data_IF_269269209103
#
_entry.id   IF_269269209103
#
_cell.length_a   1.000
_cell.length_b   1.000
_cell.length_c   1.000
_cell.angle_alpha   90.00
_cell.angle_beta   90.00
_cell.angle_gamma   90.00
#
_symmetry.space_group_name_H-M   'P 1'
#
loop_
_entity.id
_entity.type
_entity.pdbx_description
1 polymer ?
#
# COMPACT_ATOMS: atom_id res chain seq x y z
N UNK A 1 -28.51 17.74 -17.92
CA UNK A 1 -28.55 16.07 -17.99
C UNK A 1 -28.41 16.13 -19.23
N UNK A 2 -27.23 16.28 -20.29
CA UNK A 2 -26.88 15.68 -21.80
C UNK A 2 -26.06 14.86 -21.40
N UNK A 3 -26.28 13.50 -22.72
CA UNK A 3 -25.55 12.49 -22.14
C UNK A 3 -24.43 13.02 -23.56
N UNK A 4 -22.90 12.13 -23.03
CA UNK A 4 -22.37 11.91 -24.67
C UNK A 4 -21.82 10.38 -24.03
N UNK A 5 -21.83 9.52 -24.67
CA UNK A 5 -21.70 8.25 -25.09
C UNK A 5 -20.80 8.06 -26.13
N UNK A 6 -19.51 7.48 -26.11
CA UNK A 6 -18.63 7.10 -26.89
C UNK A 6 -18.16 5.94 -25.97
N UNK A 7 -17.87 4.88 -27.29
CA UNK A 7 -17.42 3.15 -27.30
C UNK A 7 -16.10 3.21 -27.04
N UNK A 8 -15.45 2.09 -26.08
CA UNK A 8 -15.02 0.68 -26.27
C UNK A 8 -14.00 0.68 -27.22
N UNK A 9 -13.04 0.04 -26.52
CA UNK A 9 -12.33 -1.48 -26.90
C UNK A 9 -12.31 -1.91 -28.23
N UNK A 10 -10.93 -1.67 -29.31
CA UNK A 10 -10.22 -2.45 -30.08
C UNK A 10 -8.65 -1.78 -29.62
N UNK A 11 -7.93 -2.70 -29.02
CA UNK A 11 -6.73 -3.20 -28.82
C UNK A 11 -6.33 -4.79 -28.19
N UNK A 12 -7.19 -5.65 -28.00
CA UNK A 12 -6.89 -6.94 -27.62
C UNK A 12 -6.69 -8.15 -27.95
N UNK A 13 -7.77 -7.92 -28.90
CA UNK A 13 -8.35 -8.94 -29.69
C UNK A 13 -7.71 -9.06 -30.69
N UNK A 14 -7.29 -8.16 -31.43
CA UNK A 14 -5.89 -8.75 -32.48
C UNK A 14 -4.52 -9.01 -31.88
N UNK A 15 -4.39 -9.79 -30.82
CA UNK A 15 -3.07 -10.43 -29.98
C UNK A 15 -3.44 -12.00 -30.74
N UNK A 16 -4.66 -12.22 -30.12
CA UNK A 16 -5.09 -13.70 -29.79
C UNK A 16 -5.53 -14.40 -31.49
N UNK A 17 -5.60 -13.71 -32.69
CA UNK A 17 -5.54 -14.44 -33.43
C UNK A 17 -4.85 -14.79 -34.37
N UNK A 18 -3.60 -13.65 -34.16
CA UNK A 18 -2.46 -14.01 -35.20
C UNK A 18 -1.51 -15.50 -34.56
N UNK A 19 -1.82 -15.77 -33.56
CA UNK A 19 -1.14 -17.25 -32.72
C UNK A 19 -1.76 -18.37 -33.30
N UNK A 20 -3.35 -18.46 -33.77
CA UNK A 20 -3.92 -19.65 -34.16
C UNK A 20 -3.57 -19.78 -35.45
N UNK A 21 -3.16 -19.22 -36.46
CA UNK A 21 -2.58 -19.40 -37.76
C UNK A 21 -1.36 -20.11 -37.74
N UNK A 22 -0.37 -19.54 -37.15
CA UNK A 22 0.67 -20.39 -37.01
C UNK A 22 1.09 -21.55 -36.88
N UNK A 23 -0.54 -21.85 -35.95
CA UNK A 23 -0.32 -23.26 -35.67
C UNK A 23 -1.22 -24.37 -36.42
N UNK A 24 -1.96 -23.76 -37.37
CA UNK A 24 -2.18 -24.31 -38.83
C UNK A 24 -1.66 -24.65 -40.16
N UNK A 25 0.27 -24.61 -39.99
CA UNK A 25 0.54 -24.70 -41.50
C UNK A 25 1.60 -25.55 -41.30
N UNK A 26 1.93 -26.09 -39.88
CA UNK A 26 2.33 -27.54 -40.23
C UNK A 26 2.05 -29.18 -40.20
N UNK A 27 1.53 -29.66 -41.28
CA UNK A 27 1.07 -31.06 -41.69
C UNK A 27 1.78 -31.29 -43.33
N UNK A 28 3.16 -31.03 -43.62
CA UNK A 28 3.84 -32.39 -44.13
C UNK A 28 4.88 -32.01 -44.19
N UNK A 29 6.10 -33.60 -43.85
CA UNK A 29 7.12 -33.43 -44.47
C UNK A 29 8.22 -33.13 -43.18
N UNK A 30 8.94 -34.36 -42.67
CA UNK A 30 10.30 -34.70 -42.53
C UNK A 30 11.00 -34.10 -41.47
N UNK A 31 11.07 -35.09 -40.00
CA UNK A 31 12.19 -35.20 -39.81
C UNK A 31 13.38 -34.48 -39.56
N UNK A 32 13.81 -33.14 -38.74
CA UNK A 32 14.42 -32.50 -38.77
C UNK A 32 14.33 -30.76 -38.13
N UNK A 33 12.88 -30.81 -37.69
CA UNK A 33 12.44 -29.27 -37.77
C UNK A 33 12.56 -29.51 -35.48
N UNK A 34 12.44 -30.56 -35.06
CA UNK A 34 12.53 -30.23 -33.25
C UNK A 34 13.47 -29.05 -33.10
N UNK A 35 14.57 -28.57 -33.37
CA UNK A 35 15.13 -27.74 -32.80
C UNK A 35 14.87 -26.46 -32.52
N UNK A 36 14.40 -25.91 -34.10
CA UNK A 36 13.67 -24.85 -34.29
C UNK A 36 12.98 -24.06 -33.22
N UNK A 37 11.93 -25.39 -32.76
CA UNK A 37 10.64 -24.53 -31.86
C UNK A 37 11.22 -24.43 -30.71
N UNK A 38 12.27 -25.92 -30.23
CA UNK A 38 12.27 -25.76 -28.96
C UNK A 38 13.34 -24.04 -28.69
N UNK A 39 14.06 -23.83 -29.99
CA UNK A 39 15.04 -22.26 -29.57
C UNK A 39 13.74 -21.09 -29.68
N UNK A 40 12.59 -21.27 -30.47
CA UNK A 40 11.77 -20.25 -30.44
C UNK A 40 10.54 -20.09 -28.65
N UNK A 41 10.42 -21.52 -28.60
CA UNK A 41 10.02 -21.27 -26.95
C UNK A 41 10.70 -20.40 -26.16
N UNK A 42 12.45 -21.34 -25.90
CA UNK A 42 12.97 -20.32 -24.71
C UNK A 42 13.16 -18.55 -25.34
N UNK A 43 13.29 -18.35 -26.43
CA UNK A 43 12.74 -17.12 -26.48
C UNK A 43 11.82 -16.82 -26.38
N UNK A 44 10.91 -17.24 -26.38
CA UNK A 44 9.46 -16.36 -25.69
C UNK A 44 9.45 -16.50 -24.23
N UNK A 45 9.84 -17.61 -23.57
CA UNK A 45 10.11 -17.45 -22.22
C UNK A 45 11.11 -16.22 -21.50
N UNK A 46 11.97 -16.25 -22.20
CA UNK A 46 12.75 -15.04 -21.87
C UNK A 46 12.32 -13.44 -21.72
N UNK A 47 11.26 -13.74 -23.30
CA UNK A 47 10.66 -12.25 -23.41
C UNK A 47 9.37 -11.95 -22.48
N UNK A 48 8.76 -13.27 -21.96
CA UNK A 48 7.67 -13.47 -20.96
C UNK A 48 8.41 -12.99 -19.62
N UNK A 49 9.97 -13.50 -19.43
CA UNK A 49 10.86 -13.46 -18.06
C UNK A 49 10.95 -12.29 -18.05
N UNK A 50 11.58 -11.04 -19.17
CA UNK A 50 11.60 -9.78 -18.96
C UNK A 50 10.65 -9.06 -19.28
N UNK A 51 9.66 -9.49 -19.50
CA UNK A 51 8.02 -8.46 -19.32
C UNK A 51 7.70 -8.98 -17.89
N UNK A 52 7.95 -9.33 -16.99
CA UNK A 52 8.36 -9.08 -15.55
C UNK A 52 9.39 -8.00 -14.89
N UNK A 53 9.33 -6.77 -15.83
CA UNK A 53 10.54 -6.07 -15.67
C UNK A 53 10.40 -5.49 -14.28
N UNK A 54 11.61 -5.57 -14.01
CA UNK A 54 11.92 -5.04 -12.39
C UNK A 54 10.93 -3.93 -11.89
N UNK A 55 10.54 -3.70 -10.80
CA UNK A 55 9.98 -3.06 -9.99
C UNK A 55 10.75 -1.10 -10.11
N UNK A 56 10.33 -0.29 -10.53
CA UNK A 56 10.99 0.90 -10.74
C UNK A 56 11.29 1.50 -10.12
N UNK A 57 12.52 2.07 -9.57
CA UNK A 57 13.36 2.14 -8.28
C UNK A 57 12.08 3.39 -7.78
N UNK A 58 10.79 3.48 -7.94
CA UNK A 58 9.92 4.44 -6.90
C UNK A 58 9.06 3.46 -6.21
N UNK A 59 8.30 2.32 -6.91
CA UNK A 59 8.16 1.38 -6.42
C UNK A 59 8.83 0.42 -5.37
N UNK A 60 10.32 0.83 -5.40
CA UNK A 60 10.82 -0.30 -4.88
C UNK A 60 11.13 1.04 -3.45
N UNK A 61 11.26 2.26 -3.70
CA UNK A 61 11.05 3.26 -2.46
C UNK A 61 9.87 3.31 -1.62
N UNK A 62 8.87 2.64 -2.14
CA UNK A 62 7.19 2.40 -1.28
C UNK A 62 7.56 1.29 -0.72
N UNK A 63 7.56 0.25 -1.54
CA UNK A 63 7.87 -1.29 -0.71
C UNK A 63 8.98 -1.55 0.53
N UNK A 64 10.37 -0.55 0.59
CA UNK A 64 11.35 -0.67 1.87
C UNK A 64 10.31 0.27 2.64
N UNK A 65 9.98 1.76 2.26
CA UNK A 65 8.67 2.67 3.37
C UNK A 65 7.64 2.05 3.64
N UNK A 66 7.02 0.73 3.10
CA UNK A 66 5.85 0.03 3.51
C UNK A 66 6.13 -0.70 4.73
N UNK A 67 7.47 -1.60 4.37
CA UNK A 67 8.23 -2.73 5.02
C UNK A 67 8.73 -2.09 6.48
N UNK A 68 9.02 -0.65 6.51
CA UNK A 68 9.59 0.33 7.61
C UNK A 68 8.47 0.61 8.27
N UNK A 69 7.01 0.37 7.84
CA UNK A 69 6.32 1.09 8.51
C UNK A 69 5.08 -0.16 9.46
N UNK A 70 5.44 -1.21 8.53
CA UNK A 70 4.86 -2.38 9.11
C UNK A 70 5.74 -2.95 10.72
N UNK A 71 7.19 -2.93 10.08
CA UNK A 71 8.15 -3.86 10.72
C UNK A 71 7.91 -2.98 12.42
N UNK A 72 7.76 -1.34 12.20
CA UNK A 72 7.87 -0.55 13.43
C UNK A 72 6.32 -0.89 14.08
N UNK A 73 4.78 -1.23 13.58
CA UNK A 73 3.48 -1.63 13.64
C UNK A 73 3.62 -2.67 14.51
N UNK A 74 4.48 -3.93 14.04
CA UNK A 74 4.61 -5.07 14.07
C UNK A 74 5.51 -5.34 15.19
N UNK A 75 6.35 -5.01 15.65
CA UNK A 75 7.54 -5.21 16.57
C UNK A 75 6.48 -5.74 18.01
N UNK A 76 6.77 -6.86 18.05
CA UNK A 76 6.17 -7.80 19.28
C UNK A 76 6.56 -7.36 20.89
N UNK A 77 5.67 -6.97 21.72
CA UNK A 77 6.00 -6.88 22.78
C UNK A 77 6.71 -8.44 23.18
N UNK A 78 7.67 -8.45 22.24
CA UNK A 78 8.60 -10.31 22.99
C UNK A 78 9.88 -9.45 24.12
N UNK A 79 9.62 -10.09 24.94
CA UNK A 79 10.70 -10.24 26.07
C UNK A 79 11.59 -10.56 26.03
N UNK A 80 12.94 -9.62 26.10
CA UNK A 80 14.22 -9.63 25.42
C UNK A 80 14.92 -11.51 25.21
N UNK A 81 15.02 -11.75 24.40
CA UNK A 81 15.87 -12.50 23.71
C UNK A 81 17.07 -11.72 22.09
N UNK A 82 18.28 -11.55 23.03
CA UNK A 82 19.26 -10.70 22.90
C UNK A 82 19.76 -11.00 21.36
N UNK A 83 19.07 -11.45 20.22
CA UNK A 83 19.59 -11.46 19.11
C UNK A 83 18.88 -10.90 17.94
N UNK A 84 19.47 -9.65 17.50
CA UNK A 84 19.74 -8.74 16.44
C UNK A 84 19.47 -7.11 16.77
N UNK A 85 21.01 -6.95 16.43
CA UNK A 85 21.14 -5.34 16.82
C UNK A 85 20.32 -4.65 15.88
N UNK A 86 18.94 -4.00 15.98
CA UNK A 86 18.24 -3.42 15.18
C UNK A 86 18.05 -1.99 16.47
N UNK A 87 19.09 -1.16 15.91
CA UNK A 87 18.65 0.33 16.51
C UNK A 87 17.82 0.70 16.63
N UNK A 88 17.08 0.26 18.20
CA UNK A 88 16.07 1.15 18.81
C UNK A 88 16.12 1.70 19.04
N UNK A 89 15.21 3.15 17.99
CA UNK A 89 14.61 4.08 18.31
C UNK A 89 13.95 4.52 19.68
N UNK A 90 14.24 6.35 19.93
CA UNK A 90 13.58 6.62 21.85
C UNK A 90 12.13 6.12 21.52
N UNK A 91 11.69 6.32 20.72
CA UNK A 91 10.14 5.91 20.67
C UNK A 91 9.85 4.38 20.50
N UNK A 92 10.60 3.26 19.97
CA UNK A 92 10.53 1.83 20.61
C UNK A 92 11.27 1.47 22.19
N UNK A 93 11.80 2.63 22.66
CA UNK A 93 12.11 1.93 24.24
C UNK A 93 10.87 2.63 25.13
N UNK A 94 10.46 4.03 24.52
CA UNK A 94 9.10 4.39 25.31
C UNK A 94 8.06 3.11 25.26
N UNK A 95 8.04 2.96 24.22
CA UNK A 95 6.69 1.62 24.26
C UNK A 95 6.84 0.79 24.85
N UNK A 96 8.21 -0.33 24.69
CA UNK A 96 8.53 -1.30 25.72
C UNK A 96 8.26 -1.09 26.89
N UNK A 97 9.10 0.48 27.77
CA UNK A 97 8.44 1.01 28.72
C UNK A 97 6.74 0.94 29.39
N UNK A 98 6.32 1.38 28.32
CA UNK A 98 4.60 1.38 28.52
C UNK A 98 4.01 0.09 28.62
N UNK A 99 4.36 -1.63 27.48
CA UNK A 99 4.23 -2.67 27.30
C UNK A 99 3.84 -3.53 28.73
N UNK A 100 4.88 -2.93 29.69
CA UNK A 100 4.83 -3.77 31.25
C UNK A 100 3.15 -3.75 32.08
N UNK A 101 2.33 -3.49 31.47
CA UNK A 101 0.74 -3.56 31.88
C UNK A 101 0.34 -4.77 31.45
N UNK A 102 -0.37 -6.07 31.65
CA UNK A 102 -1.00 -6.51 30.89
C UNK A 102 -2.38 -6.49 30.59
N UNK A 103 -1.79 -6.78 28.76
CA UNK A 103 -2.76 -7.71 28.36
C UNK A 103 -3.88 -7.12 27.02
N UNK A 104 -3.54 -5.79 26.44
CA UNK A 104 -3.97 -5.54 25.00
C UNK A 104 -3.31 -4.90 24.46
N UNK A 105 -2.77 -5.22 23.45
CA UNK A 105 -2.25 -4.82 21.75
C UNK A 105 -3.04 -4.00 21.44
N UNK A 106 -3.26 -2.46 21.13
CA UNK A 106 -3.84 -1.79 20.27
C UNK A 106 -3.00 -0.61 19.77
N UNK A 107 -3.49 -0.47 18.26
CA UNK A 107 -2.72 0.32 17.35
C UNK A 107 -3.07 1.74 17.56
N UNK A 108 -2.38 2.20 17.66
CA UNK A 108 -1.92 3.90 17.57
C UNK A 108 -2.87 4.45 16.78
N UNK A 109 -4.09 5.17 17.18
CA UNK A 109 -4.80 6.09 16.70
C UNK A 109 -3.75 7.56 16.33
N UNK A 110 -3.79 8.00 14.96
CA UNK A 110 -3.16 9.05 14.64
C UNK A 110 -3.80 10.36 15.20
N UNK A 111 -3.10 11.27 16.11
CA UNK A 111 -3.52 12.55 16.52
C UNK A 111 -4.23 13.19 15.11
N UNK A 112 -5.07 14.11 15.52
CA UNK A 112 -5.58 15.15 14.87
C UNK A 112 -4.50 16.16 14.08
N UNK A 113 -4.73 16.35 12.98
CA UNK A 113 -3.67 17.44 12.06
C UNK A 113 -4.06 19.03 12.08
N UNK A 114 -3.05 19.45 13.30
CA UNK A 114 -3.25 20.59 13.41
C UNK A 114 -2.33 21.73 12.77
N UNK A 115 -1.30 21.51 12.40
CA UNK A 115 -0.17 22.47 11.96
C UNK A 115 0.85 21.51 11.24
N UNK A 116 1.27 21.86 10.19
CA UNK A 116 2.41 21.20 9.85
C UNK A 116 3.69 21.26 10.47
N UNK A 117 4.32 22.40 11.41
CA UNK A 117 5.52 22.64 12.07
C UNK A 117 5.16 21.16 13.41
N UNK A 118 4.07 20.99 13.27
CA UNK A 118 3.75 20.26 14.75
C UNK A 118 4.01 18.91 14.50
N UNK A 119 2.99 18.48 13.51
CA UNK A 119 2.71 17.44 12.68
C UNK A 119 2.25 17.17 12.06
N UNK A 120 3.95 17.78 10.73
CA UNK A 120 3.85 17.57 9.66
C UNK A 120 5.13 16.61 9.99
N UNK A 121 5.29 15.18 8.82
CA UNK A 121 5.80 13.96 9.10
C UNK A 121 6.39 13.41 10.54
N UNK A 122 5.26 13.50 11.45
CA UNK A 122 5.54 13.40 12.86
C UNK A 122 5.75 12.07 12.81
N UNK A 123 4.92 10.50 12.10
CA UNK A 123 5.06 9.65 12.28
C UNK A 123 5.99 8.81 10.85
N UNK A 124 6.18 9.55 10.40
CA UNK A 124 7.67 9.74 9.64
C UNK A 124 9.10 9.67 10.60
N UNK A 125 9.21 10.18 11.11
CA UNK A 125 10.10 10.95 12.13
C UNK A 125 10.24 9.51 13.55
N UNK A 126 8.88 9.32 14.10
CA UNK A 126 8.73 8.52 15.16
C UNK A 126 8.77 7.18 14.63
N UNK A 127 8.36 6.67 13.48
CA UNK A 127 7.95 4.71 12.85
C UNK A 127 9.10 4.63 12.12
N UNK A 128 9.86 5.80 11.04
CA UNK A 128 10.92 5.46 10.19
C UNK A 128 12.00 6.08 10.78
N UNK A 129 12.46 6.94 11.49
CA UNK A 129 13.04 7.75 11.41
C UNK A 129 13.82 8.52 10.08
N UNK A 130 15.02 7.94 9.44
CA UNK A 130 15.52 8.50 7.86
C UNK A 130 14.85 8.09 7.34
N UNK A 131 14.71 9.34 6.68
CA UNK A 131 13.95 8.95 5.42
C UNK A 131 13.74 10.13 4.18
N UNK A 132 14.23 10.47 3.07
CA UNK A 132 14.20 11.73 1.94
C UNK A 132 12.85 12.44 2.75
N UNK A 133 13.13 13.58 3.00
CA UNK A 133 12.65 14.99 3.45
C UNK A 133 12.31 15.59 1.80
N UNK A 134 12.89 15.45 0.85
CA UNK A 134 12.51 15.88 -0.39
C UNK A 134 11.25 15.26 -1.36
N UNK A 135 11.08 14.24 -0.78
CA UNK A 135 10.20 13.30 -1.45
C UNK A 135 9.24 12.48 -0.60
N UNK A 136 9.46 12.31 0.31
CA UNK A 136 8.26 11.87 1.30
C UNK A 136 8.03 12.65 2.33
N UNK A 137 6.12 12.66 2.89
CA UNK A 137 5.78 13.77 3.14
C UNK A 137 4.82 12.77 3.76
N UNK A 138 4.18 13.45 5.06
CA UNK A 138 3.02 12.56 5.71
C UNK A 138 1.79 13.65 6.65
N UNK A 139 0.34 12.97 6.08
CA UNK A 139 -0.58 13.97 6.60
C UNK A 139 -1.30 13.28 7.37
N UNK A 140 -2.12 13.78 8.76
CA UNK A 140 -3.14 13.39 9.33
C UNK A 140 -4.45 12.86 8.55
N UNK A 141 -5.31 12.03 8.44
CA UNK A 141 -6.90 12.41 8.10
C UNK A 141 -7.74 12.15 9.02
N UNK A 142 -8.47 12.85 9.51
CA UNK A 142 -9.66 12.38 10.45
C UNK A 142 -10.54 11.88 10.24
N UNK A 143 -11.12 11.26 11.00
CA UNK A 143 -12.52 10.30 11.06
C UNK A 143 -12.65 9.65 9.41
N UNK A 144 -11.51 9.24 8.51
CA UNK A 144 -11.75 9.15 7.21
C UNK A 144 -12.04 7.52 7.25
N UNK A 145 -11.63 6.55 8.03
CA UNK A 145 -11.57 5.08 8.04
C UNK A 145 -12.33 4.61 8.89
N UNK A 146 -13.96 4.19 7.94
CA UNK A 146 -14.74 3.15 8.88
C UNK A 146 -14.45 1.99 9.37
N UNK A 147 -14.49 2.15 10.86
CA UNK A 147 -13.79 1.06 11.48
C UNK A 147 -15.37 0.35 12.27
N UNK A 148 -15.57 -0.76 11.32
CA UNK A 148 -16.18 -1.72 12.02
C UNK A 148 -15.19 -3.45 12.67
N UNK A 149 -15.97 -4.50 13.03
CA UNK A 149 -16.68 -3.66 14.08
C UNK A 149 -16.17 -2.99 15.66
N UNK A 150 -16.79 -1.66 15.62
CA UNK A 150 -16.17 -0.50 16.57
C UNK A 150 -17.24 -1.28 18.06
N UNK A 151 -16.31 -1.37 18.99
CA UNK A 151 -17.07 -1.86 20.62
C UNK A 151 -17.51 -0.16 21.11
N UNK A 152 -17.21 0.71 20.91
CA UNK A 152 -17.91 1.80 21.14
C UNK A 152 -18.26 2.72 20.10
N UNK A 153 -19.82 3.68 19.83
CA UNK A 153 -20.17 4.23 18.78
C UNK A 153 -19.04 5.39 18.33
N UNK A 154 -18.83 5.91 19.46
CA UNK A 154 -17.22 7.18 18.94
C UNK A 154 -16.23 6.55 18.38
N UNK A 155 -15.94 5.16 18.13
CA UNK A 155 -15.03 4.38 17.51
C UNK A 155 -15.70 3.78 16.06
N UNK A 156 -16.82 4.00 15.57
CA UNK A 156 -17.14 3.55 14.35
C UNK A 156 -16.01 4.29 13.31
N UNK A 157 -15.48 5.13 13.41
CA UNK A 157 -14.49 5.87 12.70
C UNK A 157 -13.14 6.10 12.89
N UNK A 158 -12.34 5.88 12.45
CA UNK A 158 -10.57 5.99 12.87
C UNK A 158 -9.81 7.14 12.14
N UNK A 159 -8.84 7.79 12.22
CA UNK A 159 -8.10 8.81 11.74
C UNK A 159 -6.87 7.87 11.18
N UNK A 160 -6.58 8.35 9.73
CA UNK A 160 -5.65 7.70 8.97
C UNK A 160 -4.35 8.48 9.08
N UNK A 161 -3.23 7.97 9.04
CA UNK A 161 -2.11 8.90 8.14
C UNK A 161 -1.69 7.95 6.83
N UNK A 162 -1.87 9.28 5.49
CA UNK A 162 -1.24 9.17 4.43
C UNK A 162 -0.17 10.03 4.32
N UNK A 163 1.30 8.71 3.84
CA UNK A 163 2.57 8.98 3.69
C UNK A 163 2.40 9.28 2.37
N UNK A 164 2.82 10.36 1.51
CA UNK A 164 2.63 10.37 -0.18
C UNK A 164 4.60 10.54 0.03
N UNK A 165 4.90 9.65 -1.27
CA UNK A 165 5.90 9.83 -1.72
C UNK A 165 6.04 10.36 -3.66
N UNK A 166 7.29 11.39 -3.46
CA UNK A 166 7.12 12.14 -5.14
C UNK A 166 8.12 12.60 -5.41
N UNK A 167 8.36 11.50 -6.65
CA UNK A 167 9.47 11.47 -6.91
C UNK A 167 9.97 12.30 -7.80
N UNK A 168 9.48 13.50 -8.32
CA UNK A 168 9.59 14.54 -8.53
C UNK A 168 9.53 15.94 -7.59
N UNK A 169 10.01 15.83 -6.32
CA UNK A 169 9.50 16.52 -5.40
C UNK A 169 8.49 16.98 -4.52
N UNK A 170 8.67 17.57 -3.46
CA UNK A 170 7.62 17.47 -2.45
C UNK A 170 6.49 18.79 -3.11
N UNK A 171 5.20 18.22 -3.22
CA UNK A 171 4.09 19.74 -3.14
C UNK A 171 4.63 20.79 -2.41
N UNK A 172 4.13 21.96 -2.74
CA UNK A 172 3.97 23.25 -1.92
C UNK A 172 3.39 22.72 -0.28
N UNK A 173 1.89 22.34 -0.46
CA UNK A 173 1.00 21.92 -0.05
C UNK A 173 2.25 20.89 2.04
N UNK A 174 3.20 20.72 1.48
CA UNK A 174 4.27 19.82 2.31
C UNK A 174 5.30 20.10 1.97
N UNK A 175 5.22 21.81 2.12
CA UNK A 175 6.38 22.57 2.38
C UNK A 175 7.97 22.23 1.17
N UNK A 176 7.51 22.02 -0.02
CA UNK A 176 8.11 22.02 -1.14
C UNK A 176 7.93 23.02 -2.02
N UNK A 177 8.96 22.54 -3.53
CA UNK A 177 8.55 23.03 -4.50
C UNK A 177 7.96 22.67 -5.87
N UNK A 178 7.49 21.15 -5.50
CA UNK A 178 7.57 20.46 -6.69
C UNK A 178 6.45 20.49 -7.40
N UNK A 179 6.12 20.41 -8.39
CA UNK A 179 5.01 20.75 -9.27
C UNK A 179 4.38 19.44 -10.43
N UNK A 180 5.69 18.56 -10.38
CA UNK A 180 4.89 17.86 -11.27
C UNK A 180 4.24 16.40 -10.46
N UNK A 181 3.29 15.65 -10.90
CA UNK A 181 2.46 14.78 -9.41
C UNK A 181 2.90 13.32 -11.19
N UNK A 182 3.71 13.11 -11.69
CA UNK A 182 3.86 12.33 -12.42
C UNK A 182 4.00 11.02 -11.51
N UNK A 183 3.96 9.62 -11.42
CA UNK A 183 4.38 8.30 -10.47
C UNK A 183 4.31 9.24 -9.08
N UNK A 184 3.24 9.82 -8.33
CA UNK A 184 3.20 9.55 -7.13
C UNK A 184 2.46 8.43 -6.55
N UNK A 185 2.78 7.94 -5.42
CA UNK A 185 2.77 6.77 -4.48
C UNK A 185 2.08 7.27 -3.01
N UNK A 186 0.86 6.49 -3.05
CA UNK A 186 0.31 6.73 -1.20
C UNK A 186 0.69 5.59 -0.35
N UNK A 187 0.93 5.49 0.40
CA UNK A 187 1.00 4.36 2.14
C UNK A 187 -0.08 5.01 2.81
N UNK A 188 -1.25 4.04 3.01
CA UNK A 188 -2.41 4.81 3.56
C UNK A 188 -2.04 3.93 5.17
N UNK A 189 -2.34 4.21 6.04
CA UNK A 189 -2.33 3.28 7.75
C UNK A 189 -3.80 3.66 7.93
N UNK A 190 -4.30 3.06 8.49
CA UNK A 190 -5.68 3.08 9.75
C UNK A 190 -5.71 1.86 10.82
N UNK A 191 -5.45 2.19 12.48
CA UNK A 191 -6.10 0.82 12.86
C UNK A 191 -7.31 1.18 12.66
N UNK A 192 -7.59 -0.40 12.98
CA UNK A 192 -9.25 -1.39 12.65
C UNK A 192 -9.63 -2.04 14.59
N UNK A 193 -10.56 -2.06 15.01
CA UNK A 193 -11.14 -2.97 15.45
C UNK A 193 -11.40 -4.77 14.72
N UNK A 194 -10.77 -5.65 15.22
CA UNK A 194 -11.16 -6.86 14.57
C UNK A 194 -12.25 -7.28 14.98
N UNK A 195 -13.10 -8.58 14.73
CA UNK A 195 -14.19 -8.97 15.60
C UNK A 195 -13.46 -10.28 16.46
N UNK A 196 -12.66 -9.95 16.43
CA UNK A 196 -11.59 -11.22 17.70
C UNK A 196 -11.66 -9.45 18.44
N UNK A 197 -11.60 -8.69 18.78
CA UNK A 197 -11.19 -7.49 19.49
C UNK A 197 -12.68 -7.02 20.32
N UNK A 198 -13.32 -7.03 18.94
CA UNK A 198 -14.95 -6.82 19.47
C UNK A 198 -15.29 -7.72 20.57
N UNK A 199 -15.10 -8.96 20.33
CA UNK A 199 -15.92 -9.89 21.32
C UNK A 199 -14.83 -10.12 22.07
N UNK A 200 -13.80 -9.36 22.60
CA UNK A 200 -12.90 -8.61 24.03
C UNK A 200 -13.24 -7.59 24.59
N UNK A 201 -14.45 -6.74 23.89
CA UNK A 201 -14.28 -5.19 24.01
C UNK A 201 -13.44 -4.74 24.19
N UNK A 202 -12.19 -5.20 22.83
CA UNK A 202 -10.97 -4.36 22.55
C UNK A 202 -11.05 -3.35 21.24
N UNK A 203 -11.40 -2.39 21.56
CA UNK A 203 -10.90 -1.69 19.89
C UNK A 203 -9.67 -1.03 19.52
N UNK A 204 -9.75 -1.19 18.43
CA UNK A 204 -8.57 -1.01 17.63
C UNK A 204 -7.31 -1.80 17.93
N UNK A 205 -7.68 -3.06 17.65
CA UNK A 205 -6.65 -4.31 17.97
C UNK A 205 -6.05 -4.76 16.87
N UNK A 206 -6.23 -4.30 15.42
CA UNK A 206 -5.68 -4.27 14.13
C UNK A 206 -5.18 -3.20 13.36
N UNK A 207 -4.83 -3.33 12.59
CA UNK A 207 -4.69 -2.41 11.43
C UNK A 207 -4.93 -2.83 10.12
N UNK A 208 -4.83 -1.37 9.29
CA UNK A 208 -4.48 -1.81 7.83
C UNK A 208 -3.80 -0.67 7.30
N UNK A 209 -2.83 -1.28 6.45
CA UNK A 209 -1.58 -0.47 5.53
C UNK A 209 -1.92 -1.14 4.28
N UNK A 210 -2.16 -0.28 3.17
CA UNK A 210 -1.62 -0.88 1.68
C UNK A 210 -1.59 0.49 1.08
N UNK A 211 -0.80 -0.21 0.01
CA UNK A 211 -0.23 1.64 -1.08
C UNK A 211 -0.76 1.35 -2.67
N UNK A 212 -0.60 2.59 -2.87
CA UNK A 212 -1.61 2.77 -3.92
C UNK A 212 -0.39 4.08 -5.09
N UNK A 213 -0.69 3.89 -6.30
CA UNK A 213 -0.37 4.44 -7.23
C UNK A 213 -1.07 5.51 -7.76
N UNK A 214 -0.86 6.69 -7.72
CA UNK A 214 -1.75 7.88 -8.08
C UNK A 214 -1.97 7.78 -10.23
N UNK A 215 -2.87 7.07 -9.92
CA UNK A 215 -3.59 7.10 -10.95
C UNK A 215 -3.50 8.00 -12.64
N UNK A 216 -4.27 8.90 -12.03
CA UNK A 216 -4.76 9.80 -12.41
C UNK A 216 -3.88 11.21 -12.51
N UNK A 217 -2.52 10.83 -12.17
CA UNK A 217 -1.68 11.51 -11.42
C UNK A 217 -1.36 13.28 -11.57
N UNK A 218 -2.27 13.36 -10.33
CA UNK A 218 -3.30 14.57 -9.87
C UNK A 218 -2.52 15.08 -8.76
N UNK A 219 -1.62 14.12 -8.08
CA UNK A 219 -1.44 14.56 -6.55
C UNK A 219 -1.99 14.13 -5.44
N UNK A 220 -3.24 13.64 -5.25
CA UNK A 220 -4.09 13.26 -4.42
C UNK A 220 -4.61 11.58 -4.30
N UNK A 221 -4.49 11.13 -3.71
CA UNK A 221 -5.35 9.60 -3.14
C UNK A 221 -6.93 9.63 -3.52
N UNK A 222 -6.88 9.14 -4.82
CA UNK A 222 -9.03 9.13 -4.86
C UNK A 222 -9.40 8.03 -4.44
N UNK A 223 -8.80 6.86 -4.01
CA UNK A 223 -8.91 5.70 -3.65
C UNK A 223 -9.71 6.09 -1.67
N UNK A 224 -10.97 5.24 -1.96
CA UNK A 224 -11.66 5.84 -0.59
C UNK A 224 -11.51 4.10 0.26
N UNK A 225 -11.03 4.20 1.28
CA UNK A 225 -10.81 2.94 2.08
C UNK A 225 -11.09 2.63 3.20
N UNK A 226 -11.75 1.51 4.06
CA UNK A 226 -12.92 1.82 4.94
C UNK A 226 -13.39 0.24 5.30
N UNK A 227 -13.66 -0.15 6.24
CA UNK A 227 -14.31 -0.92 6.76
C UNK A 227 -15.71 -0.94 7.13
N UNK A 228 -16.29 -2.10 6.27
CA UNK A 228 -17.78 -2.11 6.64
C UNK A 228 -17.59 -2.57 8.43
N UNK A 229 -18.79 -1.35 8.69
CA UNK A 229 -19.28 -1.29 10.16
C UNK A 229 -19.25 -2.48 11.04
N UNK A 230 -20.36 -3.23 9.80
CA UNK A 230 -21.25 -4.62 10.24
C UNK A 230 -20.34 -6.14 10.76
N UNK A 231 -19.40 -6.09 9.54
CA UNK A 231 -18.58 -7.23 9.94
C UNK A 231 -16.44 -6.73 9.50
N UNK A 232 -16.55 -5.91 9.71
CA UNK A 232 -15.01 -5.41 9.73
C UNK A 232 -14.56 -5.93 8.47
N UNK A 233 -15.33 -6.58 7.15
CA UNK A 233 -14.59 -6.57 5.73
C UNK A 233 -14.43 -4.92 5.29
N UNK A 234 -12.80 -5.25 4.78
CA UNK A 234 -12.47 -4.36 4.11
C UNK A 234 -13.18 -4.05 2.50
N UNK A 235 -13.46 -2.94 2.71
CA UNK A 235 -14.30 -2.19 1.34
C UNK A 235 -13.29 -0.83 1.01
N UNK A 236 -12.35 -1.09 -0.41
CA UNK A 236 -12.15 -0.35 -1.12
C UNK A 236 -12.84 -0.07 -2.19
N UNK A 237 -13.08 1.44 -2.24
CA UNK A 237 -14.11 1.93 -3.70
C UNK A 237 -12.76 2.58 -4.36
N UNK A 238 -12.38 1.75 -5.45
CA UNK A 238 -11.65 2.62 -6.41
C UNK A 238 -12.05 3.74 -6.77
N UNK A 239 -11.05 4.78 -6.43
CA UNK A 239 -11.19 5.87 -7.24
C UNK A 239 -10.39 6.16 -8.33
N UNK A 240 -9.62 6.43 -9.20
CA UNK A 240 -8.62 6.57 -10.25
C UNK A 240 -7.43 5.92 -9.82
N UNK A 241 -7.35 6.11 -8.64
CA UNK A 241 -5.42 5.32 -8.14
C UNK A 241 -5.87 3.45 -7.92
N UNK A 242 -4.35 3.03 -8.31
CA UNK A 242 -4.32 1.64 -8.74
C UNK A 242 -3.42 1.12 -7.33
N UNK A 243 -3.95 0.05 -6.66
CA UNK A 243 -3.68 -0.48 -5.67
C UNK A 243 -2.86 -1.47 -5.92
N UNK A 244 -1.46 -1.62 -5.24
CA UNK A 244 -0.39 -2.10 -5.54
C UNK A 244 -0.38 -3.50 -4.63
N UNK A 245 -0.93 -4.48 -5.23
CA UNK A 245 -1.46 -5.42 -4.31
C UNK A 245 -0.75 -6.23 -3.45
N UNK A 246 0.58 -6.28 -4.12
CA UNK A 246 1.72 -7.04 -2.88
C UNK A 246 1.89 -6.08 -1.75
N UNK A 247 1.82 -4.43 -1.36
CA UNK A 247 1.93 -3.81 -0.41
C UNK A 247 0.90 -3.55 0.13
N UNK A 248 -0.21 -4.48 0.81
CA UNK A 248 -1.17 -4.84 1.66
C UNK A 248 -0.98 -5.54 2.68
N UNK A 249 -1.67 -5.25 3.85
CA UNK A 249 -1.54 -6.09 5.00
C UNK A 249 -2.81 -5.13 6.19
N UNK A 250 -3.64 -6.20 6.41
CA UNK A 250 -4.98 -6.20 7.09
C UNK A 250 -4.96 -7.01 8.11
N UNK A 251 -4.99 -6.72 9.35
CA UNK A 251 -4.81 -7.64 10.87
C UNK A 251 -5.87 -8.33 10.73
N UNK A 252 -6.07 -9.96 10.39
CA UNK A 252 -7.57 -10.57 10.67
C UNK A 252 -9.16 -9.67 10.97
N UNK A 253 -9.43 -9.71 9.96
CA UNK A 253 -11.28 -8.78 10.89
C UNK A 253 -11.84 -9.92 11.47
#
# INVERSE_FOLDING_TARGET
>A
MKLYSYNKNAGIHRRFLFFRSLLKGCSSKKQGSISVVLVTLSFFIMFVYNACGGVSNHEKAVADMFYAIKDHLDVPIQKEDGSKKITLTSALKDRMEAGKSKGVHTYLEPSEFKDWNTDGNRYLKEWVGNFDETRWAQITVENIFANGPAVAKEHKKTNAVLFGYFPHGLPFVFGGEGTNYEDVYWIFYAPLTTKAGEAKGIDKNGYHLSAYRDGDQNGALGAFIGSRIADGTLTVLPGDDEEIPELKYTSMP
#
